data_IF_816258699605
#
_entry.id   IF_816258699605
#
_cell.length_a   1.000
_cell.length_b   1.000
_cell.length_c   1.000
_cell.angle_alpha   90.00
_cell.angle_beta   90.00
_cell.angle_gamma   90.00
#
_symmetry.space_group_name_H-M   'P 1'
#
loop_
_entity.id
_entity.type
_entity.pdbx_description
1 polymer ?
#
# COMPACT_ATOMS: atom_id res chain seq x y z
N UNK A 1 0.12 -5.74 11.01
CA UNK A 1 0.43 -7.42 10.97
C UNK A 1 -0.02 -7.52 9.03
N UNK A 2 0.24 -7.90 7.95
CA UNK A 2 0.01 -7.58 6.88
C UNK A 2 1.65 -8.01 6.14
N UNK A 3 1.07 -8.54 4.72
CA UNK A 3 2.00 -7.96 3.73
C UNK A 3 0.95 -7.50 2.63
N UNK A 4 1.08 -6.44 2.29
CA UNK A 4 0.21 -5.44 1.11
C UNK A 4 1.79 -4.75 0.03
N UNK A 5 1.39 -5.28 -1.20
CA UNK A 5 2.28 -4.59 -2.43
C UNK A 5 1.48 -3.97 -3.23
N UNK A 6 2.29 -2.94 -3.99
CA UNK A 6 1.76 -2.63 -5.93
C UNK A 6 3.19 -2.25 -6.42
N UNK A 7 2.99 -2.91 -7.38
CA UNK A 7 3.50 -3.28 -8.88
C UNK A 7 2.86 -2.23 -9.96
N UNK A 8 4.18 -1.68 -10.41
CA UNK A 8 3.71 -0.90 -12.16
C UNK A 8 4.82 -1.47 -13.18
N UNK A 9 4.49 -2.32 -14.07
CA UNK A 9 5.47 -2.76 -15.17
C UNK A 9 4.83 -2.77 -16.47
N UNK A 10 5.56 -2.06 -17.30
CA UNK A 10 4.96 -1.85 -19.00
C UNK A 10 3.46 -0.86 -18.65
N UNK A 11 2.62 -1.29 -19.19
CA UNK A 11 0.95 -0.74 -19.36
C UNK A 11 0.44 -0.84 -18.19
N UNK A 12 0.73 -1.80 -17.34
CA UNK A 12 -0.19 -2.30 -16.01
C UNK A 12 0.24 -2.54 -14.50
N UNK A 13 -1.02 -1.85 -13.96
CA UNK A 13 -0.68 -1.69 -12.05
C UNK A 13 -1.02 -3.06 -12.06
N UNK A 14 -0.73 -3.32 -10.73
CA UNK A 14 -1.32 -4.63 -9.75
C UNK A 14 -0.71 -3.67 -8.22
N UNK A 15 -1.97 -5.00 -7.82
CA UNK A 15 -2.03 -4.35 -6.41
C UNK A 15 -1.67 -5.70 -5.58
N UNK A 16 -1.26 -5.86 -4.62
CA UNK A 16 -2.10 -7.44 -4.17
C UNK A 16 -2.26 -7.70 -2.31
N UNK A 17 -2.48 -8.46 -1.72
CA UNK A 17 -2.49 -8.42 -0.62
C UNK A 17 -2.51 -9.70 0.61
N UNK A 18 -2.39 -10.25 1.27
CA UNK A 18 -2.40 -11.74 2.20
C UNK A 18 -3.78 -11.27 2.87
N UNK A 19 -3.99 -12.54 2.92
CA UNK A 19 -5.75 -12.56 3.99
C UNK A 19 -5.60 -12.92 5.20
N UNK A 20 -4.52 -12.67 5.85
CA UNK A 20 -4.68 -13.15 7.62
C UNK A 20 -5.31 -11.95 8.15
N UNK A 21 -6.21 -12.24 9.24
CA UNK A 21 -6.58 -11.39 10.42
C UNK A 21 -6.05 -11.96 11.28
N UNK A 22 -6.11 -10.96 12.37
CA UNK A 22 -5.48 -11.49 13.72
C UNK A 22 -6.74 -10.64 14.67
N UNK A 23 -7.21 -10.97 16.08
CA UNK A 23 -7.89 -10.33 17.39
C UNK A 23 -6.66 -10.42 18.49
N UNK A 24 -5.44 -9.59 18.53
CA UNK A 24 -4.76 -9.67 19.20
C UNK A 24 -3.81 -10.80 18.39
N UNK A 25 -3.00 -11.62 19.12
CA UNK A 25 -2.61 -12.54 18.52
C UNK A 25 -3.75 -13.63 17.84
N UNK A 26 -4.91 -13.89 18.39
CA UNK A 26 -5.37 -14.99 18.16
C UNK A 26 -6.00 -14.74 16.60
N UNK A 27 -5.38 -16.01 15.61
CA UNK A 27 -5.81 -15.79 13.99
C UNK A 27 -6.86 -16.36 13.64
N UNK A 28 -7.15 -15.06 13.12
CA UNK A 28 -8.96 -15.30 11.96
C UNK A 28 -8.56 -15.84 10.48
N UNK A 29 -8.40 -16.83 10.42
CA UNK A 29 -8.40 -17.64 9.03
C UNK A 29 -9.47 -17.18 8.41
N UNK A 30 -9.01 -16.97 6.36
CA UNK A 30 -9.74 -17.00 5.55
C UNK A 30 -11.31 -17.74 5.60
N UNK A 31 -10.98 -19.11 6.17
CA UNK A 31 -11.75 -20.47 6.29
C UNK A 31 -12.81 -19.81 7.57
N UNK A 32 -13.07 -18.78 8.82
CA UNK A 32 -13.76 -18.15 9.20
C UNK A 32 -14.51 -17.23 8.79
N UNK A 33 -14.11 -16.39 8.16
CA UNK A 33 -14.48 -14.82 7.44
C UNK A 33 -13.53 -14.45 6.24
N UNK A 34 -14.54 -14.16 5.11
CA UNK A 34 -14.07 -13.25 4.30
C UNK A 34 -13.22 -11.87 4.60
N UNK A 35 -11.97 -11.81 5.17
CA UNK A 35 -11.29 -10.72 5.43
C UNK A 35 -10.78 -10.34 3.74
N UNK A 36 -11.46 -9.25 3.09
CA UNK A 36 -10.22 -8.57 2.70
C UNK A 36 -9.92 -7.31 2.97
N UNK A 37 -8.18 -7.01 2.38
CA UNK A 37 -7.21 -6.19 2.87
C UNK A 37 -7.03 -5.18 1.56
N UNK A 38 -7.62 -5.37 0.36
CA UNK A 38 -7.85 -4.92 -0.90
C UNK A 38 -9.35 -4.85 -0.86
N UNK A 39 -9.95 -3.36 -1.47
CA UNK A 39 -11.13 -2.94 -1.73
C UNK A 39 -11.11 -1.96 -2.98
N UNK A 40 -12.15 -2.03 -3.79
CA UNK A 40 -12.00 -1.16 -5.10
C UNK A 40 -12.77 0.54 -4.16
N UNK A 41 -12.13 1.08 -5.17
CA UNK A 41 -11.90 2.48 -4.59
C UNK A 41 -12.00 3.84 -6.16
N UNK A 42 -12.95 3.82 -6.48
CA UNK A 42 -13.40 4.56 -8.12
C UNK A 42 -12.76 3.82 -8.80
N UNK A 43 -12.29 3.74 -9.83
CA UNK A 43 -11.31 2.56 -11.04
C UNK A 43 -10.44 2.18 -10.59
N UNK A 44 -9.93 1.97 -9.79
CA UNK A 44 -8.52 1.17 -8.96
C UNK A 44 -8.95 0.58 -7.44
N UNK A 45 -7.86 0.30 -6.51
CA UNK A 45 -8.11 -0.55 -5.69
C UNK A 45 -7.04 0.23 -4.52
N UNK A 46 -7.47 0.20 -3.03
CA UNK A 46 -7.01 0.22 -1.96
C UNK A 46 -6.79 -0.64 -1.40
N UNK A 47 -5.25 -0.72 -0.63
CA UNK A 47 -4.63 -1.57 0.35
C UNK A 47 -4.61 -1.98 1.34
N UNK A 48 -5.17 -1.78 2.27
CA UNK A 48 -4.85 -1.41 3.95
C UNK A 48 -3.74 -2.07 4.74
N UNK A 49 -3.17 -1.45 5.31
CA UNK A 49 -1.80 -2.30 6.41
C UNK A 49 -2.73 -1.77 8.01
N UNK A 50 -2.40 -2.31 8.92
CA UNK A 50 -2.63 -1.91 10.54
C UNK A 50 -3.96 -2.80 11.02
N UNK A 51 -4.73 -1.87 12.02
CA UNK A 51 -5.82 -3.08 12.45
C UNK A 51 -7.01 -3.57 11.64
N UNK A 52 -7.60 -4.26 11.85
CA UNK A 52 -9.14 -4.82 10.93
C UNK A 52 -10.03 -3.57 11.02
N UNK A 53 -10.34 -3.33 12.56
CA UNK A 53 -10.95 -2.13 12.62
C UNK A 53 -10.78 -1.04 11.54
N UNK A 54 -10.11 -0.33 10.80
CA UNK A 54 -9.77 0.53 9.80
C UNK A 54 -10.37 -0.08 8.18
N UNK A 55 -10.69 -1.25 8.37
CA UNK A 55 -10.79 -1.60 7.27
C UNK A 55 -12.39 -1.34 6.74
N UNK A 56 -13.69 -1.44 7.95
CA UNK A 56 -15.21 -0.93 7.52
C UNK A 56 -15.00 0.81 7.52
N UNK A 57 -14.11 1.19 7.89
CA UNK A 57 -14.09 2.70 8.23
C UNK A 57 -13.55 3.24 6.95
N UNK A 58 -12.46 2.82 6.53
CA UNK A 58 -12.03 3.41 5.79
C UNK A 58 -12.89 3.01 4.07
N UNK A 59 -13.68 1.64 4.22
CA UNK A 59 -14.50 1.52 2.88
C UNK A 59 -15.70 2.73 2.57
N UNK A 60 -16.16 2.77 3.94
CA UNK A 60 -17.49 2.96 4.12
C UNK A 60 -17.17 4.92 3.70
N UNK A 61 -15.79 5.52 4.68
CA UNK A 61 -15.32 6.63 4.61
C UNK A 61 -15.39 7.26 2.85
N UNK A 62 -14.20 6.42 2.09
CA UNK A 62 -13.76 6.63 0.91
C UNK A 62 -15.05 6.37 0.18
N UNK A 63 -15.82 5.49 0.03
CA UNK A 63 -17.23 5.27 -0.79
C UNK A 63 -17.99 6.68 -0.43
N UNK A 64 -17.74 7.04 0.78
CA UNK A 64 -19.30 8.56 1.02
C UNK A 64 -18.72 9.49 0.55
N UNK A 65 -17.01 9.77 0.32
CA UNK A 65 -17.11 10.92 -0.44
C UNK A 65 -17.12 11.30 -1.91
N UNK A 66 -17.93 10.18 -2.80
CA UNK A 66 -17.92 10.09 -4.24
C UNK A 66 -17.20 10.75 -5.16
N UNK A 67 -17.32 11.73 -6.10
CA UNK A 67 -17.06 12.17 -6.93
C UNK A 67 -15.40 13.06 -6.17
N UNK A 68 -15.82 13.35 -4.36
CA UNK A 68 -14.60 13.93 -4.32
C UNK A 68 -13.29 12.95 -3.76
N UNK A 69 -13.29 12.42 -4.02
CA UNK A 69 -12.52 11.34 -3.46
C UNK A 69 -11.67 10.98 -4.79
N UNK A 70 -10.11 11.60 -5.09
CA UNK A 70 -9.56 12.11 -6.24
C UNK A 70 -8.35 11.36 -5.95
N UNK A 71 -7.92 10.47 -6.78
CA UNK A 71 -6.71 9.85 -6.47
C UNK A 71 -5.93 9.41 -7.79
N UNK A 72 -6.08 10.34 -8.66
CA UNK A 72 -5.56 10.72 -10.00
C UNK A 72 -3.83 10.93 -9.88
N UNK A 73 -3.30 11.51 -8.82
CA UNK A 73 -2.08 11.96 -8.72
C UNK A 73 -1.70 11.98 -7.33
N UNK A 74 -0.32 12.30 -7.25
CA UNK A 74 -0.10 12.91 -5.98
C UNK A 74 -0.73 13.98 -4.94
N UNK A 75 -1.47 14.69 -5.94
CA UNK A 75 -1.45 16.07 -5.38
C UNK A 75 -3.23 15.66 -5.14
N UNK A 76 -3.62 15.12 -6.09
CA UNK A 76 -5.32 14.83 -5.34
C UNK A 76 -5.28 13.27 -4.63
N UNK A 77 -4.30 12.56 -4.30
CA UNK A 77 -4.59 12.07 -3.23
C UNK A 77 -4.28 12.37 -2.04
N UNK A 78 -3.29 13.30 -1.74
CA UNK A 78 -2.78 14.08 -0.42
C UNK A 78 -4.14 15.25 -0.39
N UNK A 79 -4.86 15.59 -1.22
CA UNK A 79 -6.09 16.90 -0.76
C UNK A 79 -7.15 15.53 0.03
N UNK A 80 -7.59 14.30 -1.10
CA UNK A 80 -8.11 13.35 -0.48
C UNK A 80 -8.41 12.76 1.42
N UNK A 81 -6.78 12.37 0.92
CA UNK A 81 -6.75 12.03 2.47
C UNK A 81 -6.43 12.95 3.93
N UNK A 82 -6.39 14.40 3.28
CA UNK A 82 -6.93 15.29 4.38
C UNK A 82 -8.12 15.42 4.89
N UNK A 83 -9.01 15.20 3.99
CA UNK A 83 -10.65 15.26 3.57
C UNK A 83 -10.81 13.46 4.74
N UNK A 84 -9.92 12.37 4.69
CA UNK A 84 -10.33 11.54 5.20
C UNK A 84 -9.83 11.83 6.66
N UNK A 85 -8.84 12.55 7.01
CA UNK A 85 -8.21 12.70 8.36
C UNK A 85 -9.29 13.60 9.29
N UNK A 86 -9.76 14.22 8.93
CA UNK A 86 -10.66 15.59 9.23
C UNK A 86 -12.27 14.54 9.61
N UNK A 87 -12.45 13.45 8.67
CA UNK A 87 -13.60 12.94 8.89
C UNK A 87 -12.75 11.64 10.05
N UNK A 88 -12.42 11.10 9.86
CA UNK A 88 -11.61 10.09 10.93
C UNK A 88 -11.65 10.71 12.33
N UNK A 89 -11.00 11.91 12.07
CA UNK A 89 -11.66 12.54 13.64
C UNK A 89 -12.74 12.74 14.16
N UNK A 90 -13.63 13.68 13.40
CA UNK A 90 -15.00 14.12 13.34
C UNK A 90 -15.80 12.81 13.68
N UNK A 91 -16.10 11.71 12.80
CA UNK A 91 -17.33 11.14 12.49
C UNK A 91 -16.38 9.64 13.25
N UNK A 92 -15.31 9.24 13.20
CA UNK A 92 -14.61 8.09 13.42
C UNK A 92 -13.93 7.91 14.99
N UNK A 93 -14.12 9.19 15.46
CA UNK A 93 -13.40 9.48 16.67
C UNK A 93 -11.81 8.54 17.07
N UNK A 94 -11.40 8.66 15.40
CA UNK A 94 -9.58 8.16 15.91
C UNK A 94 -9.00 8.97 16.76
N UNK A 95 -8.07 8.07 17.26
CA UNK A 95 -6.82 9.07 18.25
C UNK A 95 -5.91 9.29 17.36
N UNK A 96 -5.48 10.71 16.95
CA UNK A 96 -4.34 11.13 16.11
C UNK A 96 -3.15 11.20 16.45
N UNK A 97 -2.78 10.85 18.10
CA UNK A 97 -1.65 10.68 18.76
C UNK A 97 -0.94 9.60 18.58
N UNK A 98 0.44 10.07 18.10
CA UNK A 98 1.47 8.42 17.70
C UNK A 98 2.32 9.01 18.43
N UNK A 99 3.29 10.27 18.55
CA UNK A 99 4.02 10.34 19.35
C UNK A 99 3.80 11.62 20.29
N UNK A 100 4.88 12.08 20.83
CA UNK A 100 4.73 13.55 21.57
C UNK A 100 5.65 14.42 21.09
N UNK A 101 6.69 14.31 20.00
CA UNK A 101 7.19 15.16 19.21
C UNK A 101 7.14 14.92 18.26
N UNK A 102 6.00 14.65 17.07
CA UNK A 102 5.12 14.56 16.12
C UNK A 102 5.02 16.04 15.30
N UNK A 103 5.67 16.47 14.57
CA UNK A 103 5.02 17.73 13.88
C UNK A 103 3.53 17.81 13.58
N UNK A 104 3.10 16.73 12.85
CA UNK A 104 1.57 16.24 12.58
C UNK A 104 0.95 15.61 13.09
N UNK A 105 -0.73 15.75 13.17
CA UNK A 105 -1.56 14.50 13.46
C UNK A 105 -1.56 13.31 12.93
N UNK A 106 -1.88 11.93 13.36
CA UNK A 106 -1.61 10.87 12.84
C UNK A 106 -2.49 10.70 12.43
N UNK A 107 -2.79 9.91 11.24
CA UNK A 107 -4.29 9.61 10.80
C UNK A 107 -4.56 7.84 11.18
N UNK A 108 -2.86 7.10 11.57
CA UNK A 108 -3.17 6.00 12.23
C UNK A 108 -3.32 4.75 10.63
N UNK A 109 -3.19 5.42 9.52
CA UNK A 109 -3.72 4.94 8.32
C UNK A 109 -2.42 4.67 7.29
N UNK A 110 -1.93 3.17 6.89
CA UNK A 110 -1.00 3.33 6.13
C UNK A 110 -1.68 2.30 4.85
N UNK A 111 -1.52 2.95 3.83
CA UNK A 111 -2.37 2.29 2.39
C UNK A 111 -1.57 2.05 1.15
N UNK A 112 -1.72 1.34 0.32
CA UNK A 112 -1.01 1.58 -1.03
C UNK A 112 -2.54 1.41 -2.05
N UNK A 113 -2.25 2.15 -3.42
CA UNK A 113 -3.21 2.87 -4.11
C UNK A 113 -2.72 2.34 -5.22
N UNK A 114 -3.63 1.57 -5.98
CA UNK A 114 -3.59 0.98 -7.45
C UNK A 114 -4.47 1.88 -8.26
N UNK A 115 -4.68 2.28 -9.56
CA UNK A 115 -5.63 3.14 -10.64
C UNK A 115 -4.80 3.13 -11.91
N UNK A 116 -5.88 3.53 -12.72
CA UNK A 116 -4.92 3.52 -13.77
C UNK A 116 -4.07 5.01 -13.92
N UNK A 117 -4.18 6.04 -13.27
CA UNK A 117 -3.20 6.86 -13.28
C UNK A 117 -1.75 6.51 -12.68
N UNK A 118 -1.58 5.28 -11.57
CA UNK A 118 -0.70 4.70 -11.63
C UNK A 118 -0.72 3.76 -10.29
N UNK A 119 0.58 3.66 -8.98
CA UNK A 119 0.40 3.15 -7.83
C UNK A 119 1.08 4.58 -7.01
N UNK A 120 0.25 4.43 -5.79
CA UNK A 120 0.42 5.28 -4.90
C UNK A 120 0.76 4.70 -3.57
N UNK A 121 0.96 5.01 -2.41
CA UNK A 121 1.51 5.34 -0.94
C UNK A 121 0.94 6.25 -0.27
N UNK A 122 0.23 5.93 0.86
CA UNK A 122 0.10 7.13 1.94
C UNK A 122 0.50 6.85 3.32
N UNK A 123 0.93 7.50 4.05
CA UNK A 123 1.87 6.95 5.61
C UNK A 123 0.87 7.67 6.54
N UNK A 124 1.30 7.60 7.60
CA UNK A 124 0.49 7.98 9.35
C UNK A 124 -0.13 9.58 8.81
N UNK A 125 1.23 10.26 8.70
CA UNK A 125 1.23 11.92 8.82
C UNK A 125 0.50 12.17 7.62
N UNK A 126 -0.09 11.70 6.54
CA UNK A 126 -0.46 12.10 5.37
C UNK A 126 0.82 12.17 4.22
N UNK A 127 1.95 11.61 4.17
CA UNK A 127 2.96 11.88 3.05
C UNK A 127 2.46 11.30 1.92
N UNK A 128 2.34 11.38 0.97
CA UNK A 128 2.20 10.81 -0.39
C UNK A 128 3.02 10.74 -1.42
N UNK A 129 3.48 9.33 -1.54
CA UNK A 129 4.40 9.23 -2.91
C UNK A 129 3.65 8.59 -3.92
N UNK A 130 4.60 8.47 -4.80
CA UNK A 130 4.06 7.62 -6.60
C UNK A 130 5.39 6.96 -6.64
N UNK A 131 5.20 5.42 -6.97
CA UNK A 131 6.01 4.84 -6.83
C UNK A 131 6.43 4.41 -8.66
N UNK A 132 7.71 4.06 -8.76
CA UNK A 132 8.00 4.05 -10.50
C UNK A 132 8.32 2.45 -10.86
N UNK A 133 8.25 1.81 -9.65
CA UNK A 133 8.58 0.37 -10.31
C UNK A 133 7.52 -0.90 -9.11
N UNK A 134 7.66 -0.77 -7.79
CA UNK A 134 6.97 -1.20 -7.06
C UNK A 134 7.00 -0.72 -5.56
N UNK A 135 6.80 -1.07 -4.62
CA UNK A 135 6.40 -0.86 -3.29
C UNK A 135 5.58 -2.25 -2.02
N UNK A 136 6.14 -1.75 -0.94
CA UNK A 136 5.16 -2.99 0.08
C UNK A 136 5.10 -1.98 1.61
N UNK A 137 3.65 -2.57 2.14
CA UNK A 137 4.03 -1.98 3.20
C UNK A 137 3.29 -3.40 4.21
N UNK A 138 2.93 -2.89 5.64
CA UNK A 138 2.91 -3.96 6.52
C UNK A 138 4.31 -5.07 7.07
N UNK A 139 4.14 -5.99 7.96
CA UNK A 139 5.11 -6.33 8.58
C UNK A 139 5.83 -7.40 7.51
N UNK A 140 5.00 -7.68 6.77
CA UNK A 140 6.01 -8.58 5.81
C UNK A 140 6.89 -8.01 4.71
N UNK A 141 6.37 -6.78 4.70
CA UNK A 141 7.61 -5.94 3.43
C UNK A 141 8.79 -5.92 3.08
N UNK A 142 9.50 -6.67 3.65
CA UNK A 142 11.14 -6.59 3.71
C UNK A 142 11.22 -7.30 2.97
N UNK A 143 10.64 -8.97 2.75
CA UNK A 143 10.76 -9.82 2.26
C UNK A 143 10.06 -9.51 1.00
N UNK A 144 8.63 -9.12 0.68
CA UNK A 144 8.04 -8.90 0.00
C UNK A 144 8.92 -8.06 -1.01
N UNK A 145 9.74 -6.71 -0.52
CA UNK A 145 10.54 -5.76 -1.60
C UNK A 145 11.88 -6.46 -2.16
N UNK A 146 12.73 -7.13 -1.48
CA UNK A 146 13.87 -8.38 -1.63
C UNK A 146 13.08 -9.47 -2.90
N UNK A 147 12.09 -9.94 -2.87
CA UNK A 147 11.30 -10.91 -3.59
C UNK A 147 11.39 -10.35 -5.32
N UNK A 148 10.33 -9.21 -5.01
CA UNK A 148 9.93 -8.55 -6.41
C UNK A 148 10.70 -7.85 -7.11
N UNK A 149 12.11 -7.28 -6.04
CA UNK A 149 13.46 -6.88 -6.70
C UNK A 149 14.22 -7.56 -7.15
N UNK A 150 14.28 -8.92 -7.33
CA UNK A 150 14.85 -9.87 -7.76
C UNK A 150 14.46 -10.63 -9.06
N UNK A 151 12.84 -10.28 -8.96
CA UNK A 151 12.04 -11.05 -10.28
C UNK A 151 11.56 -10.11 -11.28
N UNK A 152 11.75 -8.42 -10.63
CA UNK A 152 11.08 -7.52 -11.42
C UNK A 152 11.93 -6.97 -13.07
N UNK A 153 12.81 -7.39 -13.37
CA UNK A 153 13.76 -7.25 -14.92
C UNK A 153 13.14 -8.57 -15.37
N UNK A 154 12.66 -9.23 -14.86
CA UNK A 154 12.20 -10.67 -15.72
C UNK A 154 11.27 -10.59 -16.43
N UNK A 155 12.12 -10.38 -17.95
CA UNK A 155 10.83 -10.27 -19.34
C UNK A 155 9.54 -11.23 -19.57
N UNK A 156 9.19 -12.15 -18.91
CA UNK A 156 8.33 -13.09 -18.56
C UNK A 156 7.14 -13.29 -17.51
N UNK A 157 7.75 -12.10 -16.50
CA UNK A 157 6.34 -11.42 -15.75
C UNK A 157 5.86 -10.41 -15.77
N UNK A 158 4.69 -10.57 -15.72
CA UNK A 158 3.88 -9.17 -15.88
C UNK A 158 3.67 -8.18 -14.17
N UNK A 159 3.22 -7.28 -13.82
CA UNK A 159 3.37 -7.14 -12.68
C UNK A 159 2.43 -7.68 -12.04
N UNK A 160 1.09 -8.39 -12.46
CA UNK A 160 0.49 -8.90 -11.53
C UNK A 160 1.40 -10.49 -10.91
N UNK A 161 1.97 -11.50 -11.54
CA UNK A 161 3.18 -11.98 -11.10
C UNK A 161 3.82 -11.46 -10.06
N UNK A 162 4.13 -10.42 -10.54
CA UNK A 162 5.83 -10.09 -9.60
C UNK A 162 4.72 -9.42 -8.09
N UNK A 163 3.89 -8.90 -8.18
CA UNK A 163 3.00 -8.61 -6.98
C UNK A 163 3.09 -9.97 -6.26
N UNK A 164 2.28 -10.92 -6.87
CA UNK A 164 1.87 -11.98 -6.24
C UNK A 164 3.34 -12.90 -5.55
N UNK A 165 4.51 -12.96 -6.35
CA UNK A 165 5.70 -13.41 -5.51
C UNK A 165 5.96 -12.33 -4.79
N UNK A 166 5.84 -11.19 -4.72
CA UNK A 166 5.93 -10.17 -3.50
C UNK A 166 5.17 -10.66 -2.53
N UNK A 167 3.96 -11.02 -2.19
CA UNK A 167 2.96 -11.44 -0.98
C UNK A 167 3.27 -12.68 -0.20
N UNK A 168 3.91 -13.71 -1.68
CA UNK A 168 4.11 -14.99 -1.25
C UNK A 168 5.20 -14.89 -0.78
N UNK A 169 6.59 -14.39 -0.50
CA UNK A 169 7.59 -14.12 0.14
C UNK A 169 7.22 -13.57 1.77
N UNK A 170 6.26 -12.73 1.49
CA UNK A 170 5.82 -12.31 2.92
C UNK A 170 5.11 -13.48 3.77
N UNK A 171 3.93 -13.85 3.01
CA UNK A 171 3.35 -15.23 3.88
C UNK A 171 4.63 -16.43 3.71
N UNK A 172 5.92 -16.70 3.02
CA UNK A 172 6.56 -17.82 3.52
C UNK A 172 7.25 -17.36 5.00
N UNK A 173 7.65 -16.08 5.12
CA UNK A 173 8.54 -15.74 6.08
C UNK A 173 8.21 -14.62 7.61
N UNK A 174 6.81 -14.05 7.16
CA UNK A 174 6.42 -13.32 8.48
C UNK A 174 5.20 -13.71 8.78
N UNK A 175 5.18 -14.57 10.42
CA UNK A 175 4.29 -14.64 11.32
C UNK A 175 2.45 -14.26 11.09
N UNK A 176 3.25 -12.78 10.56
CA UNK A 176 1.85 -12.37 10.30
C UNK A 176 1.43 -12.01 9.45
N UNK A 177 1.30 -12.56 7.90
CA UNK A 177 1.05 -12.98 6.55
C UNK A 177 0.62 -14.69 6.10
N UNK A 178 -0.63 -14.60 5.45
CA UNK A 178 -0.86 -15.64 5.31
C UNK A 178 -1.59 -15.86 3.94
N UNK A 179 -1.92 -17.11 3.34
CA UNK A 179 -3.02 -16.77 2.39
C UNK A 179 -4.12 -17.19 2.28
N UNK A 180 -4.96 -16.95 1.43
CA UNK A 180 -5.03 -16.79 0.04
C UNK A 180 -4.46 -15.28 -0.52
N UNK A 181 -3.70 -15.20 -1.27
CA UNK A 181 -3.15 -14.26 -1.94
C UNK A 181 -4.00 -13.23 -2.72
N UNK A 182 -4.52 -12.03 -2.82
CA UNK A 182 -5.71 -11.61 -3.35
C UNK A 182 -4.71 -10.66 -4.16
N UNK A 183 -4.80 -10.66 -5.37
CA UNK A 183 -3.94 -9.83 -6.66
C UNK A 183 -5.16 -9.43 -7.92
N UNK A 184 -5.38 -7.65 -8.04
CA UNK A 184 -6.15 -6.96 -8.91
C UNK A 184 -4.83 -6.65 -9.80
N UNK A 185 -5.46 -6.12 -11.28
CA UNK A 185 -4.44 -5.94 -11.87
C UNK A 185 -5.19 -4.69 -12.62
N UNK A 186 -4.93 -3.64 -13.36
CA UNK A 186 -5.11 -2.35 -13.47
C UNK A 186 -4.70 -2.11 -15.03
N UNK A 187 -5.20 -1.84 -16.09
CA UNK A 187 -4.31 -0.69 -17.40
C UNK A 187 -4.45 0.47 -16.44
N UNK A 188 -3.06 1.14 -17.01
CA UNK A 188 -2.64 2.39 -17.06
C UNK A 188 -3.22 3.38 -18.17
N UNK A 189 -3.47 4.84 -18.31
CA UNK A 189 -4.11 5.43 -19.36
C UNK A 189 -2.65 5.66 -20.01
N UNK A 190 -3.09 5.83 -21.28
CA UNK A 190 -2.70 5.79 -22.18
C UNK A 190 -0.84 6.52 -21.95
N UNK A 191 -1.58 7.68 -21.86
CA UNK A 191 -0.34 9.00 -20.95
C UNK A 191 0.55 8.48 -19.98
N UNK A 192 -0.01 7.61 -18.96
CA UNK A 192 1.08 7.31 -17.88
C UNK A 192 1.65 6.14 -18.37
N UNK A 193 1.00 4.83 -18.99
CA UNK A 193 2.15 4.21 -19.74
C UNK A 193 3.38 4.52 -20.35
N UNK A 194 3.09 5.79 -21.19
CA UNK A 194 4.52 6.43 -21.66
C UNK A 194 5.65 7.04 -20.69
N UNK A 195 4.71 7.62 -19.34
CA UNK A 195 5.61 7.95 -18.44
C UNK A 195 6.80 7.02 -17.28
N UNK A 196 6.64 5.62 -17.87
CA UNK A 196 7.63 4.51 -16.90
C UNK A 196 9.00 4.98 -17.58
N UNK A 197 9.81 4.89 -16.85
CA UNK A 197 11.73 5.36 -16.87
C UNK A 197 11.84 4.02 -17.99
N UNK A 198 13.31 4.32 -18.48
CA UNK A 198 13.77 3.41 -18.69
C UNK A 198 14.69 2.73 -18.03
N UNK A 199 14.55 1.34 -17.96
CA UNK A 199 15.71 0.65 -17.04
C UNK A 199 17.10 1.42 -16.89
N UNK A 200 17.62 1.95 -15.96
CA UNK A 200 18.93 2.39 -15.12
C UNK A 200 19.53 1.88 -14.76
N UNK A 201 20.29 0.96 -15.65
CA UNK A 201 21.21 -0.05 -15.36
C UNK A 201 22.68 1.07 -15.30
N UNK A 202 22.76 1.96 -14.23
CA UNK A 202 24.19 2.60 -14.28
C UNK A 202 24.42 1.90 -12.96
N UNK A 203 25.89 1.07 -12.66
CA UNK A 203 26.48 0.66 -11.66
C UNK A 203 27.09 1.63 -11.19
N UNK A 204 27.39 1.79 -9.81
CA UNK A 204 28.79 2.41 -9.01
C UNK A 204 28.70 3.92 -8.50
N UNK A 205 28.00 4.27 -7.50
CA UNK A 205 28.35 5.39 -7.34
C UNK A 205 27.96 5.32 -5.71
N UNK A 206 29.24 5.78 -4.57
CA UNK A 206 28.87 5.88 -3.37
C UNK A 206 28.15 6.80 -2.89
N UNK A 207 27.44 6.39 -2.07
CA UNK A 207 26.49 7.31 -0.91
C UNK A 207 26.91 7.96 0.30
N UNK A 208 28.19 8.79 0.00
CA UNK A 208 28.27 9.36 1.40
C UNK A 208 27.27 10.60 1.53
N UNK A 209 26.71 10.64 2.58
CA UNK A 209 25.75 11.96 3.29
C UNK A 209 23.98 11.43 2.68
N UNK A 210 23.44 11.08 4.02
CA UNK A 210 21.44 11.27 3.57
C UNK A 210 21.25 11.03 5.21
N UNK A 211 20.25 12.39 5.53
CA UNK A 211 19.77 12.26 6.57
C UNK A 211 19.14 11.37 7.07
N UNK A 212 19.15 10.45 8.08
CA UNK A 212 18.02 9.11 8.41
C UNK A 212 16.85 9.95 8.52
N UNK A 213 15.66 9.60 7.66
CA UNK A 213 14.16 9.95 8.14
C UNK A 213 14.39 8.66 9.07
N UNK A 214 13.91 8.80 10.61
CA UNK A 214 13.83 7.79 11.38
C UNK A 214 12.50 6.67 11.18
N UNK A 215 12.19 5.61 10.75
CA UNK A 215 11.49 4.64 10.33
C UNK A 215 10.60 4.74 11.77
N UNK A 216 9.53 5.11 12.55
CA UNK A 216 8.44 4.61 13.59
C UNK A 216 7.69 3.66 13.04
N UNK A 217 7.78 2.54 12.63
CA UNK A 217 7.21 1.32 12.39
C UNK A 217 7.48 0.19 13.83
N UNK A 218 7.01 1.29 14.91
CA UNK A 218 7.22 0.54 15.97
C UNK A 218 5.66 -0.32 16.88
N UNK A 219 5.42 -1.47 16.11
CA UNK A 219 4.67 -2.42 16.82
C UNK A 219 5.50 -3.16 18.07
N UNK A 220 4.81 -3.21 19.29
CA UNK A 220 5.10 -4.75 19.40
C UNK A 220 4.45 -5.88 18.63
#
# INVERSE_FOLDING_TARGET
MTTCVVVRKGAEVAIAADALVTFGDTRLSRAYERNQKVFPVGDGFIALAGTTAHFPVMRTLLAGLGDECRLGSRDDVFRTFLKVHEKLKSDYFVNTKEDDDDPYESSQIVCLIANPAGIFGVYSYREVFSFDRFWGIGSGRNYALGAMHAVYDRPDLGAGEIARIGVDAGVEFDKSSAGPIEVHTVRLHADDAAAAPAADHAAGGDPASGNAATNNDGAP
#
